data_IF_915468485639
#
_entry.id   IF_915468485639
#
_cell.length_a   1.000
_cell.length_b   1.000
_cell.length_c   1.000
_cell.angle_alpha   90.00
_cell.angle_beta   90.00
_cell.angle_gamma   90.00
#
_symmetry.space_group_name_H-M   'P 1'
#
loop_
_entity.id
_entity.type
_entity.pdbx_description
1 polymer ?
#
# COMPACT_ATOMS: atom_id res chain seq x y z
N UNK A 1 8.40 -27.70 18.07
CA UNK A 1 6.62 -27.00 17.33
C UNK A 1 7.22 -27.30 15.75
N UNK A 2 5.86 -27.42 14.57
CA UNK A 2 5.96 -28.16 13.81
C UNK A 2 5.65 -26.68 12.85
N UNK A 3 5.49 -25.14 12.98
CA UNK A 3 5.41 -24.07 12.33
C UNK A 3 6.26 -22.66 13.13
N UNK A 4 6.97 -22.09 12.79
CA UNK A 4 7.38 -21.03 13.34
C UNK A 4 6.67 -19.44 12.73
N UNK A 5 6.52 -18.85 13.01
CA UNK A 5 5.77 -17.48 12.72
C UNK A 5 6.84 -16.18 12.96
N UNK A 6 7.48 -15.62 12.06
CA UNK A 6 8.35 -14.03 12.40
C UNK A 6 7.70 -13.08 11.64
N UNK A 7 6.56 -12.35 12.36
CA UNK A 7 5.60 -11.35 12.21
C UNK A 7 5.88 -10.08 13.27
N UNK A 8 6.67 -8.67 12.50
CA UNK A 8 6.83 -8.69 11.24
C UNK A 8 8.15 -9.05 11.09
N UNK A 9 8.64 -10.12 10.02
CA UNK A 9 9.95 -10.97 9.80
C UNK A 9 11.53 -9.68 10.14
N UNK A 10 10.90 -8.34 9.88
CA UNK A 10 12.12 -6.96 10.23
C UNK A 10 12.35 -7.31 11.59
N UNK A 11 11.35 -7.38 12.68
CA UNK A 11 11.79 -7.33 13.49
C UNK A 11 12.80 -8.41 14.12
N UNK A 12 12.89 -9.54 13.69
CA UNK A 12 14.16 -11.07 14.03
C UNK A 12 14.96 -10.49 13.09
N UNK A 13 15.45 -10.22 11.74
CA UNK A 13 16.50 -10.40 11.16
C UNK A 13 17.66 -9.61 11.93
N UNK A 14 17.49 -8.65 12.90
CA UNK A 14 18.61 -8.22 13.77
C UNK A 14 19.10 -6.87 12.74
N UNK A 15 19.08 -5.91 14.10
CA UNK A 15 19.77 -4.37 14.13
C UNK A 15 21.07 -4.22 12.77
N UNK A 16 21.46 -5.07 12.73
CA UNK A 16 23.20 -4.71 12.00
C UNK A 16 23.16 -5.38 10.59
N UNK A 17 21.86 -6.03 9.89
CA UNK A 17 21.41 -6.43 8.88
C UNK A 17 20.80 -5.46 7.79
N UNK A 18 21.23 -5.00 6.47
CA UNK A 18 20.34 -4.57 5.74
C UNK A 18 19.65 -5.63 4.76
N UNK A 19 18.32 -5.48 5.41
CA UNK A 19 17.20 -6.20 4.33
C UNK A 19 17.29 -5.77 2.86
N UNK A 20 17.72 -4.84 2.08
CA UNK A 20 17.72 -4.52 0.96
C UNK A 20 19.14 -4.77 0.20
N UNK A 21 20.17 -5.58 1.30
CA UNK A 21 21.44 -6.40 0.49
C UNK A 21 21.11 -7.63 0.19
N UNK A 22 20.98 -8.04 -0.81
CA UNK A 22 20.81 -9.35 -1.39
C UNK A 22 21.74 -10.84 -0.31
N UNK A 23 22.99 -10.73 -0.30
CA UNK A 23 24.22 -11.23 0.39
C UNK A 23 23.85 -11.44 1.56
N UNK A 24 23.15 -10.67 2.46
CA UNK A 24 23.12 -10.60 3.78
C UNK A 24 22.13 -11.28 3.98
N UNK A 25 20.54 -10.68 3.19
CA UNK A 25 19.30 -11.52 3.08
C UNK A 25 19.45 -12.87 2.84
N UNK A 26 20.18 -13.30 1.96
CA UNK A 26 20.61 -14.77 1.40
C UNK A 26 21.05 -15.67 2.90
N UNK A 27 22.44 -15.06 3.27
CA UNK A 27 22.59 -15.37 4.47
C UNK A 27 21.83 -16.16 5.59
N UNK A 28 20.97 -15.17 5.92
CA UNK A 28 19.59 -15.45 7.26
C UNK A 28 18.88 -16.41 6.56
N UNK A 29 18.61 -16.38 5.46
CA UNK A 29 17.60 -17.32 4.78
C UNK A 29 17.81 -18.88 4.80
N UNK A 30 19.17 -18.89 4.23
CA UNK A 30 20.03 -20.43 4.48
C UNK A 30 19.84 -20.73 5.87
N UNK A 31 20.41 -19.84 6.91
CA UNK A 31 20.02 -20.51 8.19
C UNK A 31 18.70 -20.73 8.23
N UNK A 32 17.56 -20.28 8.19
CA UNK A 32 16.56 -20.57 8.51
C UNK A 32 16.00 -21.60 8.42
N UNK A 33 16.50 -21.66 6.94
CA UNK A 33 16.25 -23.27 5.46
C UNK A 33 16.96 -24.48 6.36
N UNK A 34 18.14 -24.43 7.11
CA UNK A 34 18.71 -25.33 7.91
C UNK A 34 18.05 -25.62 9.19
N UNK A 35 17.19 -24.54 9.87
CA UNK A 35 16.43 -25.05 11.06
C UNK A 35 15.27 -25.46 10.74
N UNK A 36 14.89 -24.98 9.31
CA UNK A 36 12.96 -25.77 9.23
C UNK A 36 13.91 -27.22 8.67
N UNK A 37 14.39 -27.75 8.25
CA UNK A 37 14.90 -28.94 7.74
C UNK A 37 15.55 -30.05 9.17
N UNK A 38 16.43 -29.45 9.43
CA UNK A 38 17.03 -30.22 10.91
C UNK A 38 15.45 -30.18 11.84
N UNK A 39 14.80 -29.98 12.17
CA UNK A 39 13.43 -29.78 13.01
C UNK A 39 12.07 -29.78 12.15
N UNK A 40 12.48 -30.60 11.21
CA UNK A 40 11.38 -30.68 10.25
C UNK A 40 10.27 -29.44 10.25
N UNK A 41 10.09 -28.54 10.05
CA UNK A 41 9.05 -27.29 10.62
C UNK A 41 9.27 -25.97 9.74
N UNK A 42 7.75 -25.58 9.25
CA UNK A 42 7.81 -24.71 8.36
C UNK A 42 8.18 -22.95 9.12
N UNK A 43 8.80 -22.41 8.18
CA UNK A 43 8.65 -20.98 8.34
C UNK A 43 7.90 -20.10 8.01
N UNK A 44 7.45 -19.15 8.40
CA UNK A 44 6.41 -18.53 7.94
C UNK A 44 6.80 -16.97 8.23
N UNK A 45 7.56 -16.12 7.22
CA UNK A 45 7.52 -15.06 6.77
C UNK A 45 6.87 -13.96 7.41
N UNK A 46 5.90 -13.24 7.77
CA UNK A 46 5.36 -12.27 7.45
C UNK A 46 5.86 -10.71 7.36
N UNK A 47 5.72 -10.09 5.93
CA UNK A 47 6.42 -8.80 5.51
C UNK A 47 5.36 -7.52 5.05
N UNK A 48 5.61 -6.72 5.32
CA UNK A 48 4.64 -5.73 4.50
C UNK A 48 4.64 -5.33 3.48
N UNK A 49 3.90 -4.66 2.40
CA UNK A 49 4.29 -4.51 0.93
C UNK A 49 4.97 -3.12 1.07
N UNK A 50 6.27 -2.76 0.25
CA UNK A 50 6.39 -1.16 0.35
C UNK A 50 5.26 -0.06 -0.60
N UNK A 51 5.34 0.89 -0.56
CA UNK A 51 4.39 1.99 -1.11
C UNK A 51 5.15 2.18 -2.34
N UNK A 52 5.67 1.50 -3.39
CA UNK A 52 6.12 2.31 -4.55
C UNK A 52 5.09 1.90 -5.76
N UNK A 53 4.82 2.83 -6.27
CA UNK A 53 4.05 2.96 -7.36
C UNK A 53 4.90 2.99 -8.64
N UNK A 54 4.26 1.90 -9.28
CA UNK A 54 5.02 1.57 -11.10
C UNK A 54 5.80 0.47 -11.41
N UNK A 55 6.37 -0.50 -10.62
CA UNK A 55 6.73 -1.61 -10.42
C UNK A 55 5.81 -2.96 -10.74
N UNK A 56 5.86 -3.96 -11.37
CA UNK A 56 5.08 -5.21 -11.79
C UNK A 56 4.88 -5.49 -10.21
N UNK A 57 3.91 -6.65 -9.51
CA UNK A 57 3.37 -7.10 -9.19
C UNK A 57 4.92 -7.88 -7.98
N UNK A 58 5.52 -8.10 -8.92
CA UNK A 58 6.65 -9.06 -8.32
C UNK A 58 7.73 -8.19 -7.55
N UNK A 59 7.71 -6.59 -7.18
CA UNK A 59 8.93 -5.84 -7.32
C UNK A 59 8.08 -5.55 -5.71
N UNK A 60 6.80 -6.05 -5.48
CA UNK A 60 6.32 -4.96 -4.28
C UNK A 60 6.70 -5.75 -2.49
N UNK A 61 7.21 -6.67 -2.56
CA UNK A 61 7.56 -7.26 -1.73
C UNK A 61 8.54 -6.57 -0.56
N UNK A 62 8.83 -5.88 0.38
CA UNK A 62 9.59 -5.65 1.51
C UNK A 62 10.94 -6.43 1.49
N UNK A 63 12.44 -5.36 1.08
CA UNK A 63 13.40 -5.43 1.30
C UNK A 63 14.24 -6.32 0.13
N UNK A 64 14.74 -7.38 0.08
CA UNK A 64 15.42 -7.64 -1.25
C UNK A 64 14.41 -9.07 -1.75
N UNK A 65 14.19 -9.13 -3.03
CA UNK A 65 14.16 -10.03 -4.12
C UNK A 65 14.72 -10.93 -3.47
N UNK A 66 15.61 -11.30 -2.63
CA UNK A 66 16.23 -12.72 -2.32
C UNK A 66 14.95 -13.20 -1.18
N UNK A 67 14.23 -12.67 -0.64
CA UNK A 67 12.87 -13.25 -0.04
C UNK A 67 12.35 -14.37 -0.85
N UNK A 68 11.83 -13.22 -1.70
CA UNK A 68 10.81 -14.13 -2.57
C UNK A 68 11.10 -15.18 -3.46
N UNK A 69 12.43 -14.58 -3.64
CA UNK A 69 13.22 -15.98 -4.50
C UNK A 69 13.38 -17.33 -3.36
N UNK A 70 13.74 -17.28 -2.80
CA UNK A 70 14.07 -18.19 -1.71
C UNK A 70 12.66 -19.17 -0.85
N UNK A 71 11.68 -18.58 -1.21
CA UNK A 71 10.59 -18.72 -0.63
C UNK A 71 9.86 -19.92 -1.40
N UNK A 72 9.73 -21.20 -0.50
CA UNK A 72 8.81 -21.96 -1.68
C UNK A 72 7.10 -21.72 -2.25
N UNK A 73 6.96 -21.20 -0.86
CA UNK A 73 5.55 -19.88 -1.16
C UNK A 73 5.40 -19.02 -1.29
N UNK A 74 4.70 -18.06 -1.89
CA UNK A 74 5.04 -16.45 -1.15
C UNK A 74 3.01 -15.94 -1.80
N UNK A 75 2.44 -15.82 -0.62
CA UNK A 75 0.98 -15.67 -0.44
C UNK A 75 0.89 -14.05 -0.47
N UNK A 76 0.37 -13.18 -1.14
CA UNK A 76 0.27 -11.64 -1.14
C UNK A 76 -1.57 -11.74 -0.43
N UNK A 77 -1.63 -10.80 0.26
CA UNK A 77 -2.57 -10.68 1.07
C UNK A 77 -3.33 -9.10 0.86
N UNK A 78 -4.35 -8.87 -0.29
CA UNK A 78 -4.70 -7.22 0.03
C UNK A 78 -6.08 -6.74 -0.12
N UNK A 79 -6.55 -5.90 0.26
CA UNK A 79 -7.48 -5.25 0.37
C UNK A 79 -8.58 -5.12 -0.80
N UNK A 80 -9.52 -5.64 -1.29
CA UNK A 80 -10.25 -5.23 -2.35
C UNK A 80 -10.73 -3.92 -2.95
N UNK A 81 -10.66 -3.22 -3.59
CA UNK A 81 -11.25 -2.17 -4.17
C UNK A 81 -12.59 -1.66 -3.95
N UNK A 82 -12.71 -0.78 -3.43
CA UNK A 82 -14.77 -0.41 -3.01
C UNK A 82 -15.10 -1.66 -1.92
N UNK A 83 -14.15 -2.79 -1.55
CA UNK A 83 -14.94 -3.13 -0.41
C UNK A 83 -13.77 -3.36 0.64
N UNK A 84 -13.65 -2.34 1.77
CA UNK A 84 -12.56 -2.31 2.64
C UNK A 84 -12.62 -3.83 3.98
N UNK A 85 -13.74 -3.94 3.88
CA UNK A 85 -14.03 -5.14 4.53
C UNK A 85 -13.19 -6.78 3.75
N UNK A 86 -13.17 -6.55 2.64
CA UNK A 86 -13.01 -7.79 2.22
C UNK A 86 -11.46 -7.96 1.59
N UNK A 87 -10.91 -9.19 1.78
CA UNK A 87 -9.27 -9.12 1.45
C UNK A 87 -9.52 -10.27 0.77
N UNK A 88 -8.21 -10.26 -0.10
CA UNK A 88 -8.07 -11.61 -0.90
C UNK A 88 -6.36 -12.03 -0.70
N UNK A 89 -6.35 -13.35 -0.58
CA UNK A 89 -5.08 -14.28 -0.53
C UNK A 89 -5.10 -15.13 -1.84
N UNK A 90 -3.96 -14.40 -2.23
CA UNK A 90 -3.73 -14.33 -3.44
C UNK A 90 -2.80 -15.20 -3.74
N UNK A 91 -2.10 -16.83 -4.66
CA UNK A 91 -0.62 -17.32 -4.46
C UNK A 91 -0.30 -16.61 -5.87
N UNK A 92 1.00 -16.01 -5.17
CA UNK A 92 1.87 -15.39 -6.09
C UNK A 92 2.96 -16.25 -6.61
N UNK A 93 3.60 -17.06 -5.89
CA UNK A 93 4.74 -18.07 -6.48
C UNK A 93 4.34 -19.62 -5.76
N UNK A 94 4.34 -20.67 -6.40
CA UNK A 94 4.12 -21.91 -5.78
C UNK A 94 4.76 -22.57 -6.38
N UNK A 95 6.23 -23.77 -5.63
CA UNK A 95 7.31 -23.91 -6.10
C UNK A 95 7.19 -25.81 -6.41
N UNK A 96 6.13 -26.07 -5.57
CA UNK A 96 5.86 -27.66 -5.12
C UNK A 96 4.54 -27.99 -5.94
N UNK A 97 3.46 -26.82 -6.73
CA UNK A 97 2.20 -27.46 -6.94
C UNK A 97 1.66 -26.03 -7.83
N UNK A 98 1.09 -26.23 -8.66
CA UNK A 98 0.49 -25.23 -9.57
C UNK A 98 0.27 -24.21 -8.43
N UNK A 99 -0.10 -22.78 -8.83
CA UNK A 99 -0.70 -21.39 -7.96
C UNK A 99 -2.34 -21.86 -7.59
N UNK A 100 -2.29 -21.59 -6.32
CA UNK A 100 -3.75 -21.93 -6.09
C UNK A 100 -4.69 -20.48 -6.47
N UNK A 101 -5.94 -20.71 -6.75
CA UNK A 101 -7.03 -19.85 -6.97
C UNK A 101 -6.83 -18.58 -6.17
N UNK A 102 -6.88 -17.15 -5.70
CA UNK A 102 -7.03 -15.99 -5.19
C UNK A 102 -8.21 -16.72 -4.15
N UNK A 103 -8.14 -16.37 -3.07
CA UNK A 103 -9.54 -16.94 -1.91
C UNK A 103 -9.27 -15.60 -1.21
N UNK A 104 -10.82 -14.89 -1.08
CA UNK A 104 -11.56 -13.89 -0.56
C UNK A 104 -11.70 -14.02 0.94
N UNK A 105 -11.80 -13.54 1.81
CA UNK A 105 -12.20 -13.06 2.78
C UNK A 105 -13.10 -12.21 3.89
N UNK A 106 -13.67 -12.01 4.19
CA UNK A 106 -14.19 -10.75 4.93
C UNK A 106 -13.49 -10.62 6.65
N UNK A 107 -13.01 -9.52 6.96
CA UNK A 107 -12.71 -9.23 8.29
C UNK A 107 -12.90 -8.25 8.82
N UNK A 108 -14.49 -8.15 9.87
CA UNK A 108 -14.83 -7.08 10.30
C UNK A 108 -14.88 -6.72 12.03
N UNK A 109 -15.42 -5.62 12.24
CA UNK A 109 -15.53 -5.90 14.13
C UNK A 109 -17.17 -6.48 14.38
N UNK A 110 -17.94 -6.67 13.58
CA UNK A 110 -19.22 -7.00 13.34
C UNK A 110 -19.71 -8.51 13.17
N UNK A 111 -18.52 -9.00 12.27
CA UNK A 111 -18.64 -10.64 11.71
C UNK A 111 -17.55 -11.17 12.30
N UNK A 112 -16.87 -10.50 12.43
CA UNK A 112 -14.90 -11.69 12.86
C UNK A 112 -14.71 -11.92 11.32
N UNK A 113 -14.14 -13.20 11.39
CA UNK A 113 -13.81 -13.27 10.44
C UNK A 113 -14.50 -14.21 9.35
N UNK A 114 -14.56 -14.36 7.95
CA UNK A 114 -15.24 -15.57 7.49
C UNK A 114 -15.13 -15.53 5.73
N UNK A 115 -14.85 -17.14 5.54
CA UNK A 115 -14.39 -16.96 4.07
C UNK A 115 -15.77 -16.76 3.31
N UNK A 116 -15.26 -16.32 1.98
CA UNK A 116 -16.46 -15.90 0.77
C UNK A 116 -16.02 -16.40 0.07
N UNK A 117 -15.15 -17.54 -0.29
CA UNK A 117 -14.21 -18.50 -1.16
C UNK A 117 -13.59 -17.89 -2.23
N UNK A 118 -13.50 -18.79 -3.40
CA UNK A 118 -12.70 -17.82 -4.41
C UNK A 118 -13.06 -16.38 -5.10
N UNK A 119 -11.95 -15.93 -5.17
CA UNK A 119 -12.53 -14.57 -5.81
C UNK A 119 -11.40 -14.24 -7.23
N UNK A 120 -12.20 -13.87 -8.27
CA UNK A 120 -11.99 -13.49 -9.47
C UNK A 120 -10.51 -11.68 -9.10
N UNK A 121 -9.40 -11.65 -9.44
CA UNK A 121 -8.81 -10.98 -9.11
C UNK A 121 -7.58 -11.25 -9.35
N UNK A 122 -6.60 -10.55 -10.60
CA UNK A 122 -4.93 -10.01 -9.93
C UNK A 122 -4.18 -9.65 -9.47
N UNK A 123 -3.06 -10.73 -9.23
CA UNK A 123 -2.39 -9.78 -7.95
C UNK A 123 -2.32 -8.60 -8.29
N UNK A 124 -1.94 -7.75 -9.89
CA UNK A 124 -1.64 -6.51 -9.75
C UNK A 124 -2.69 -5.54 -9.75
N UNK A 125 -4.50 -5.84 -9.83
CA UNK A 125 -5.70 -5.44 -9.55
C UNK A 125 -5.38 -5.43 -8.01
N UNK A 126 -5.19 -6.43 -6.96
CA UNK A 126 -5.27 -7.11 -5.95
C UNK A 126 -4.73 -5.67 -5.35
N UNK A 127 -3.31 -5.23 -5.44
CA UNK A 127 -2.25 -4.36 -5.16
C UNK A 127 -2.47 -2.89 -5.40
N UNK A 128 -3.22 -2.98 -6.62
CA UNK A 128 -3.71 -1.33 -7.09
C UNK A 128 -4.60 -0.99 -5.70
N UNK A 129 -5.67 -1.91 -5.52
CA UNK A 129 -6.48 -1.55 -4.12
C UNK A 129 -6.00 -1.87 -2.86
N UNK A 130 -4.62 -2.21 -2.60
CA UNK A 130 -3.71 -1.99 -0.94
C UNK A 130 -3.20 -0.41 -1.33
N UNK A 131 -3.56 0.22 -1.89
CA UNK A 131 -3.20 2.07 -1.94
C UNK A 131 -4.67 1.79 -0.58
N UNK A 132 -4.48 2.39 0.72
CA UNK A 132 -5.13 3.00 1.44
C UNK A 132 -4.91 4.45 0.57
N UNK A 133 -6.33 5.02 0.71
CA UNK A 133 -7.06 6.08 0.06
C UNK A 133 -5.69 7.06 0.59
N UNK A 134 -4.94 7.21 -0.79
CA UNK A 134 -3.88 8.16 -0.06
C UNK A 134 -4.62 9.69 0.19
N UNK A 135 -4.31 10.13 1.66
CA UNK A 135 -4.32 11.10 1.48
C UNK A 135 -4.45 12.37 0.88
N UNK A 136 -3.54 12.17 -0.03
CA UNK A 136 -3.02 13.14 -1.06
C UNK A 136 -4.34 12.83 -2.56
N UNK A 137 -5.15 11.64 -3.02
CA UNK A 137 -5.87 10.97 -3.79
C UNK A 137 -7.24 12.27 -3.17
N UNK A 138 -7.42 12.15 -1.55
CA UNK A 138 -8.15 12.88 -0.80
C UNK A 138 -8.26 13.86 -1.00
N UNK A 139 -6.53 14.31 -0.72
CA UNK A 139 -6.83 16.04 -0.58
C UNK A 139 -6.56 16.89 -1.96
N UNK A 140 -6.38 15.90 -3.17
CA UNK A 140 -6.23 16.40 -4.58
C UNK A 140 -7.81 16.52 -5.26
N UNK A 141 -8.67 15.56 -4.79
CA UNK A 141 -10.79 15.38 -4.68
C UNK A 141 -11.03 16.68 -4.26
N UNK A 142 -10.65 16.97 -2.75
CA UNK A 142 -10.66 17.78 -1.74
C UNK A 142 -10.95 19.17 -2.54
N UNK A 143 -9.73 19.40 -3.34
CA UNK A 143 -9.42 20.67 -3.59
C UNK A 143 -10.06 20.92 -5.18
N UNK A 144 -10.23 19.90 -5.52
CA UNK A 144 -10.85 20.19 -6.68
C UNK A 144 -12.79 20.34 -6.58
N UNK A 145 -13.14 19.67 -5.56
CA UNK A 145 -14.52 19.85 -5.50
C UNK A 145 -14.76 20.99 -4.93
N UNK A 146 -13.60 21.37 -3.84
CA UNK A 146 -14.36 22.78 -3.42
C UNK A 146 -13.82 24.03 -4.08
N UNK A 147 -13.44 24.10 -5.39
CA UNK A 147 -12.74 25.00 -6.59
C UNK A 147 -13.55 24.47 -7.75
N UNK A 148 -14.53 24.19 -7.90
CA UNK A 148 -15.24 23.46 -8.83
C UNK A 148 -15.90 24.74 -9.08
N UNK A 149 -17.00 25.30 -8.51
CA UNK A 149 -17.38 26.40 -8.92
C UNK A 149 -16.73 27.43 -8.82
N UNK A 150 -15.06 27.51 -9.20
CA UNK A 150 -14.29 28.89 -8.90
C UNK A 150 -13.55 28.75 -8.04
N UNK A 151 -13.20 30.28 -7.41
CA UNK A 151 -12.05 30.79 -6.46
C UNK A 151 -12.89 30.41 -5.26
N UNK A 152 -12.39 29.86 -4.30
CA UNK A 152 -12.94 29.04 -3.07
C UNK A 152 -11.72 29.41 -1.32
N UNK A 153 -12.79 30.02 -0.49
CA UNK A 153 -11.91 30.43 0.82
C UNK A 153 -11.33 29.84 1.38
N UNK A 154 -9.52 29.67 1.40
CA UNK A 154 -8.98 29.00 1.67
C UNK A 154 -9.06 28.09 3.32
N UNK A 155 -9.29 28.80 4.02
CA UNK A 155 -9.48 28.61 5.67
C UNK A 155 -10.60 27.45 5.67
N UNK A 156 -11.79 27.09 4.78
CA UNK A 156 -13.18 26.48 4.36
C UNK A 156 -11.78 24.92 3.54
N UNK A 157 -10.84 25.08 2.98
CA UNK A 157 -10.52 24.24 2.60
C UNK A 157 -9.87 23.40 3.60
N UNK A 158 -9.27 23.72 4.55
CA UNK A 158 -8.11 23.41 5.40
C UNK A 158 -9.10 22.91 6.89
N UNK A 159 -9.85 23.73 7.11
CA UNK A 159 -11.22 23.26 7.72
C UNK A 159 -11.68 21.42 7.62
N UNK A 160 -12.09 21.59 6.17
CA UNK A 160 -12.70 20.31 5.48
C UNK A 160 -11.58 19.26 5.42
N UNK A 161 -10.27 19.91 5.60
CA UNK A 161 -8.83 18.73 4.89
C UNK A 161 -8.70 18.14 6.53
N UNK A 162 -8.79 18.94 7.66
CA UNK A 162 -8.70 18.93 9.08
C UNK A 162 -9.63 17.93 9.12
N UNK A 163 -11.12 17.88 9.52
CA UNK A 163 -12.16 16.95 9.64
C UNK A 163 -12.03 15.80 8.76
N UNK A 164 -11.31 15.76 7.66
CA UNK A 164 -11.22 14.32 6.79
C UNK A 164 -10.07 14.18 7.57
N UNK A 165 -8.95 14.22 8.37
CA UNK A 165 -7.57 14.14 9.05
C UNK A 165 -6.44 14.28 7.68
N UNK A 166 -6.54 14.93 7.02
CA UNK A 166 -5.71 15.41 5.96
C UNK A 166 -4.80 16.41 6.47
N UNK A 167 -3.21 16.10 6.85
CA UNK A 167 -2.64 16.99 7.19
C UNK A 167 -2.06 17.96 6.41
N UNK A 168 -1.74 19.04 6.84
CA UNK A 168 -1.35 20.21 5.92
C UNK A 168 -0.23 20.03 5.21
N UNK A 169 0.72 19.10 5.10
CA UNK A 169 1.90 18.64 4.59
C UNK A 169 1.61 18.43 3.17
N UNK A 170 0.32 17.22 3.28
CA UNK A 170 -0.32 16.33 2.62
C UNK A 170 -1.11 17.53 1.45
N UNK A 171 -2.31 18.15 1.97
CA UNK A 171 -2.55 19.29 1.43
C UNK A 171 -1.89 20.52 0.72
N UNK A 172 -0.79 20.92 0.66
CA UNK A 172 0.07 21.68 0.45
C UNK A 172 1.01 21.08 -0.91
N UNK A 173 0.99 19.81 -0.50
CA UNK A 173 2.08 18.75 -2.17
C UNK A 173 0.40 18.64 -2.56
N UNK A 174 -1.00 18.50 -2.46
CA UNK A 174 -2.02 18.49 -3.54
C UNK A 174 -1.92 19.48 -4.22
N UNK A 175 -2.14 20.90 -3.66
CA UNK A 175 -2.30 22.17 -3.80
C UNK A 175 -0.89 22.64 -5.29
N UNK A 176 0.26 21.84 -5.01
CA UNK A 176 1.38 22.34 -5.85
C UNK A 176 1.28 21.48 -7.07
N UNK A 177 0.35 20.47 -6.88
CA UNK A 177 0.28 19.20 -7.94
C UNK A 177 -0.85 19.68 -8.85
N UNK A 178 -1.81 20.14 -8.22
CA UNK A 178 -2.86 20.72 -9.13
C UNK A 178 -3.28 22.70 -9.37
N UNK A 179 -1.30 23.02 -9.49
CA UNK A 179 -1.25 24.31 -9.50
C UNK A 179 -2.24 25.53 -9.37
N UNK A 180 -2.73 25.14 -8.00
CA UNK A 180 -3.83 25.93 -7.37
C UNK A 180 -3.05 27.30 -7.03
N UNK A 181 -3.55 28.34 -7.56
CA UNK A 181 -2.92 29.74 -7.01
C UNK A 181 -3.64 30.22 -5.50
N UNK A 182 -3.16 31.39 -5.37
CA UNK A 182 -3.88 31.99 -3.92
C UNK A 182 -3.51 33.06 -3.88
N UNK A 183 -4.79 33.82 -4.17
CA UNK A 183 -5.27 34.97 -4.12
C UNK A 183 -5.90 35.80 -3.18
N UNK A 184 -5.82 37.15 -2.60
CA UNK A 184 -6.41 38.06 -1.55
C UNK A 184 -6.88 38.77 -1.95
N UNK A 185 -8.14 38.35 -1.37
CA UNK A 185 -9.45 39.73 -1.87
C UNK A 185 -9.85 40.51 -0.58
N UNK A 186 -9.50 41.40 0.08
CA UNK A 186 -9.60 42.25 1.06
C UNK A 186 -8.33 42.13 2.07
N UNK A 187 -9.54 41.34 2.74
CA UNK A 187 -8.87 40.39 4.22
C UNK A 187 -8.43 38.68 4.00
N UNK A 188 -9.02 38.05 3.07
CA UNK A 188 -9.27 36.87 3.13
C UNK A 188 -8.77 36.51 2.08
N UNK A 189 -8.01 35.42 2.09
CA UNK A 189 -7.12 34.46 1.21
C UNK A 189 -8.52 32.98 0.44
N UNK A 190 -7.70 33.05 -1.48
CA UNK A 190 -9.01 32.39 -2.01
C UNK A 190 -8.12 31.34 -2.51
N UNK A 191 -8.08 30.07 -3.24
CA UNK A 191 -7.49 28.94 -3.79
C UNK A 191 -8.45 29.04 -5.10
N UNK A 192 -8.04 29.19 -6.26
CA UNK A 192 -8.33 29.20 -7.26
C UNK A 192 -7.35 28.33 -8.47
N UNK A 193 -8.20 27.25 -9.52
CA UNK A 193 -7.68 26.43 -10.27
C UNK A 193 -7.22 27.88 -11.43
N UNK A 194 -5.75 27.24 -11.86
CA UNK A 194 -5.29 27.79 -12.66
C UNK A 194 -6.09 27.92 -14.06
N UNK A 195 -6.01 29.09 -14.90
CA UNK A 195 -7.21 29.10 -16.25
C UNK A 195 -6.86 28.71 -17.31
N UNK A 196 -7.66 27.96 -17.97
CA UNK A 196 -7.29 26.85 -18.81
C UNK A 196 -6.11 27.38 -20.15
N UNK A 197 -6.22 28.31 -20.47
CA UNK A 197 -5.51 29.03 -21.38
C UNK A 197 -4.34 29.04 -21.10
N UNK A 198 -3.67 28.46 -20.07
CA UNK A 198 -1.92 28.45 -19.70
C UNK A 198 -1.54 27.03 -19.32
N UNK A 199 -2.62 26.16 -19.66
CA UNK A 199 -2.17 24.74 -19.87
C UNK A 199 -1.55 24.22 -20.99
N UNK A 200 -1.23 25.06 -21.86
CA UNK A 200 -1.14 24.93 -23.29
C UNK A 200 0.36 25.12 -23.69
N UNK A 201 1.29 26.25 -22.83
CA UNK A 201 2.77 26.13 -22.93
C UNK A 201 3.67 25.66 -22.72
N UNK A 202 4.23 24.02 -23.11
CA UNK A 202 5.07 23.83 -22.97
C UNK A 202 5.49 22.52 -23.75
#
# INVERSE_FOLDING_TARGET
>A
ARVIILDPMQAYIGAKVDMNRANEVRNILSQLGRIAEKYRCAIILVGHLNKAQGNKSNYRGLGSIDFQATARSVLVVGRVKDKPEVRVAAHQKSSLAPEGKPIAFELSEANGFRWLGHYDISIDDLLSGVSREKKSDMAESLIVDCLSDGKYPQQIVLQKAQRLGISKRVLDEAKKTLRVRSVKEGSQWYWELPDEKEAGNF
#
